data_IF_681673451896
#
_entry.id   IF_681673451896
#
_cell.length_a   1.000
_cell.length_b   1.000
_cell.length_c   1.000
_cell.angle_alpha   90.00
_cell.angle_beta   90.00
_cell.angle_gamma   90.00
#
_symmetry.space_group_name_H-M   'P 1'
#
loop_
_entity.id
_entity.type
_entity.pdbx_description
1 polymer ?
#
# COMPACT_ATOMS: atom_id res chain seq x y z
N UNK A 1 -12.21 25.60 -7.94
CA UNK A 1 -13.22 24.69 -8.14
C UNK A 1 -13.07 23.87 -6.98
N UNK A 2 -14.63 23.14 -6.36
CA UNK A 2 -14.52 22.28 -5.75
C UNK A 2 -13.87 20.68 -6.26
N UNK A 3 -13.75 19.51 -5.64
CA UNK A 3 -13.11 18.40 -6.19
C UNK A 3 -14.55 18.18 -7.02
N UNK A 4 -14.72 16.99 -7.63
CA UNK A 4 -16.03 16.12 -7.77
C UNK A 4 -16.31 14.88 -7.26
N UNK A 5 -17.14 14.46 -6.59
CA UNK A 5 -17.96 13.40 -5.35
C UNK A 5 -16.55 12.47 -5.66
N UNK A 6 -17.06 11.46 -7.21
CA UNK A 6 -15.97 11.26 -7.18
C UNK A 6 -14.05 11.06 -7.12
N UNK A 7 -13.84 12.00 -6.82
CA UNK A 7 -12.35 12.12 -6.53
C UNK A 7 -12.08 12.34 -5.17
N UNK A 8 -13.30 13.26 -4.75
CA UNK A 8 -13.68 12.76 -2.96
C UNK A 8 -13.85 11.26 -2.32
N UNK A 9 -14.44 10.50 -3.22
CA UNK A 9 -14.42 8.91 -2.53
C UNK A 9 -13.11 8.58 -3.06
N UNK A 10 -12.20 8.87 -4.38
CA UNK A 10 -11.18 8.03 -4.66
C UNK A 10 -10.39 8.45 -3.25
N UNK A 11 -9.88 9.64 -2.86
CA UNK A 11 -8.88 10.02 -1.84
C UNK A 11 -9.10 9.25 -0.36
N UNK A 12 -10.59 9.02 -0.06
CA UNK A 12 -11.30 8.28 0.84
C UNK A 12 -10.35 7.11 1.19
N UNK A 13 -10.68 6.22 -0.13
CA UNK A 13 -10.55 4.73 -0.48
C UNK A 13 -8.44 4.69 -0.17
N UNK A 14 -8.07 5.83 -1.13
CA UNK A 14 -6.91 5.87 -0.78
C UNK A 14 -5.97 5.67 0.74
N UNK A 15 -6.76 6.73 1.74
CA UNK A 15 -6.20 6.78 2.95
C UNK A 15 -6.60 5.56 3.35
N UNK A 16 -8.00 4.77 3.30
CA UNK A 16 -8.40 3.71 3.78
C UNK A 16 -7.48 2.75 3.87
N UNK A 17 -7.08 2.65 2.96
CA UNK A 17 -5.65 1.53 1.99
C UNK A 17 -4.63 1.64 2.88
N UNK A 18 -3.80 2.77 2.97
CA UNK A 18 -2.51 3.61 3.20
C UNK A 18 -2.84 3.58 4.91
N UNK A 19 -4.11 3.62 5.83
CA UNK A 19 -4.17 3.02 6.97
C UNK A 19 -3.61 1.76 7.53
N UNK A 20 -3.97 0.82 6.65
CA UNK A 20 -3.59 -0.60 6.98
C UNK A 20 -2.05 -0.75 6.40
N UNK A 21 -1.11 0.24 6.78
CA UNK A 21 0.26 -0.18 6.12
C UNK A 21 1.12 -0.59 7.70
N UNK A 22 1.10 -1.80 7.83
CA UNK A 22 2.02 -2.08 9.46
C UNK A 22 3.23 -0.72 9.56
N UNK A 23 2.87 -1.04 10.71
CA UNK A 23 4.48 0.48 11.19
C UNK A 23 5.74 -0.81 10.87
N UNK A 24 6.75 0.34 10.28
CA UNK A 24 7.80 -0.48 9.43
C UNK A 24 8.35 -0.58 8.22
N UNK A 25 7.07 -0.96 7.92
CA UNK A 25 6.67 -1.35 6.38
C UNK A 25 6.32 -0.27 5.38
N UNK A 26 6.66 -0.32 4.00
CA UNK A 26 6.04 -0.23 3.20
C UNK A 26 5.37 -0.33 1.99
N UNK A 27 4.77 0.04 1.02
CA UNK A 27 3.69 -0.26 -0.01
C UNK A 27 3.77 0.86 -1.33
N UNK A 28 3.93 0.16 -2.43
CA UNK A 28 4.06 1.33 -3.91
C UNK A 28 2.43 2.18 -3.75
N UNK A 29 2.80 3.46 -4.29
CA UNK A 29 1.69 4.11 -5.08
C UNK A 29 0.96 3.10 -6.14
N UNK A 30 1.89 2.64 -6.97
CA UNK A 30 0.89 1.52 -8.05
C UNK A 30 0.52 0.06 -7.32
N UNK A 31 1.08 -0.40 -6.44
CA UNK A 31 -0.19 -1.31 -5.40
C UNK A 31 -1.42 -0.66 -4.57
N UNK A 32 -1.23 0.22 -4.24
CA UNK A 32 -2.39 1.10 -3.50
C UNK A 32 -3.32 1.35 -5.05
N UNK A 33 -2.38 1.65 -5.78
CA UNK A 33 -3.47 2.24 -7.27
C UNK A 33 -4.28 0.69 -7.79
N UNK A 34 -2.97 -0.52 -7.85
CA UNK A 34 -4.17 -1.96 -8.54
C UNK A 34 -4.64 -2.04 -7.37
N UNK A 35 -4.66 -2.31 -5.91
CA UNK A 35 -5.37 -2.16 -4.98
C UNK A 35 -6.94 -2.14 -5.00
N UNK A 36 -6.70 -0.79 -5.70
CA UNK A 36 -8.54 -0.12 -5.73
C UNK A 36 -8.54 -0.32 -7.22
N UNK A 37 -8.02 -0.73 -8.02
CA UNK A 37 -8.82 -1.11 -8.92
C UNK A 37 -8.23 0.64 -10.31
N UNK A 38 -7.38 1.17 -9.85
CA UNK A 38 -7.52 2.80 -10.74
C UNK A 38 -5.96 2.81 -11.00
N UNK A 39 -5.57 1.79 -11.93
CA UNK A 39 -4.06 1.83 -12.07
C UNK A 39 -3.72 3.60 -13.15
N UNK A 40 -3.15 4.36 -12.05
CA UNK A 40 -2.03 6.03 -13.30
C UNK A 40 -2.28 7.27 -11.56
N UNK A 41 -1.19 7.42 -11.43
CA UNK A 41 -1.18 9.07 -11.51
C UNK A 41 0.09 9.81 -10.71
N UNK A 42 1.43 9.20 -11.18
CA UNK A 42 2.62 10.23 -11.28
C UNK A 42 2.89 10.96 -9.58
N UNK A 43 3.05 10.17 -8.73
CA UNK A 43 3.46 10.55 -7.05
C UNK A 43 5.08 10.55 -7.08
N UNK A 44 5.38 9.87 -8.00
CA UNK A 44 7.09 8.98 -7.77
C UNK A 44 7.93 10.14 -6.46
N UNK A 45 8.22 11.39 -6.86
CA UNK A 45 8.72 12.68 -6.04
C UNK A 45 8.15 12.45 -4.42
N UNK A 46 7.01 12.80 -4.40
CA UNK A 46 6.43 12.94 -3.17
C UNK A 46 6.53 11.14 -2.61
N UNK A 47 6.57 10.48 -3.04
CA UNK A 47 7.04 9.34 -2.24
C UNK A 47 8.64 9.11 -1.78
N UNK A 48 9.36 9.13 -2.73
CA UNK A 48 10.67 9.05 -2.65
C UNK A 48 10.71 9.61 -1.29
N UNK A 49 9.94 11.03 -0.95
CA UNK A 49 10.24 11.81 0.22
C UNK A 49 9.86 10.72 1.69
N UNK A 50 8.48 10.71 1.08
CA UNK A 50 7.71 9.72 2.45
C UNK A 50 8.41 8.37 2.87
N UNK A 51 9.10 6.98 1.59
CA UNK A 51 10.12 6.67 2.14
C UNK A 51 11.21 6.83 2.74
N UNK A 52 11.84 7.94 2.31
CA UNK A 52 13.09 8.39 3.00
C UNK A 52 13.32 8.53 4.14
N UNK A 53 11.49 8.97 4.73
CA UNK A 53 11.55 9.49 6.10
C UNK A 53 11.30 8.47 7.25
N UNK A 54 10.96 7.15 6.20
CA UNK A 54 11.01 6.13 6.89
C UNK A 54 11.68 5.30 6.92
N UNK A 55 13.29 5.33 6.43
CA UNK A 55 14.07 4.43 6.18
C UNK A 55 14.23 4.28 5.42
N UNK A 56 13.64 3.88 4.40
CA UNK A 56 13.94 3.29 3.17
C UNK A 56 14.63 3.75 2.05
N UNK A 57 16.03 3.07 1.88
CA UNK A 57 17.09 3.40 0.78
C UNK A 57 16.13 3.28 -0.88
N UNK A 58 16.25 4.25 -1.22
CA UNK A 58 15.78 4.70 -2.63
C UNK A 58 16.82 4.69 -3.56
N UNK A 59 17.16 4.17 -4.43
CA UNK A 59 18.21 4.10 -5.35
C UNK A 59 17.76 5.16 -6.49
N UNK A 60 18.87 5.97 -7.52
CA UNK A 60 18.48 6.54 -8.84
C UNK A 60 18.98 5.84 -9.86
N UNK A 61 18.62 5.73 -10.81
CA UNK A 61 18.97 5.94 -12.37
C UNK A 61 19.56 6.54 -13.04
N UNK A 62 20.26 6.79 -14.10
CA UNK A 62 21.19 7.54 -14.72
C UNK A 62 19.72 8.32 -15.37
N UNK A 63 18.75 8.04 -15.82
CA UNK A 63 17.30 8.67 -16.65
C UNK A 63 16.59 9.38 -15.50
N UNK A 64 17.09 9.44 -14.00
CA UNK A 64 16.03 9.53 -12.61
C UNK A 64 15.17 8.24 -12.47
N UNK A 65 15.21 7.17 -13.00
CA UNK A 65 14.50 6.43 -12.40
C UNK A 65 14.67 5.71 -11.06
N UNK A 66 13.59 5.74 -10.00
CA UNK A 66 13.99 5.70 -8.67
C UNK A 66 13.28 4.14 -8.57
N UNK A 67 14.37 3.19 -7.50
CA UNK A 67 14.36 2.22 -7.48
C UNK A 67 14.15 1.78 -5.94
N UNK A 68 13.88 0.75 -5.57
CA UNK A 68 14.04 0.10 -4.25
C UNK A 68 14.18 -1.05 -4.48
N UNK A 69 14.98 -1.78 -3.17
CA UNK A 69 15.02 -3.42 -3.01
C UNK A 69 14.42 -3.83 -2.09
N UNK A 70 13.42 -4.30 -3.06
CA UNK A 70 12.10 -5.42 -2.45
C UNK A 70 12.75 -6.16 -1.94
N UNK A 71 13.84 -7.30 -1.53
CA UNK A 71 14.49 -8.00 -0.97
C UNK A 71 15.00 -7.66 0.63
N UNK A 72 14.96 -6.20 0.61
CA UNK A 72 15.49 -5.54 1.93
C UNK A 72 13.86 -4.96 2.79
N UNK A 73 12.78 -4.10 1.63
CA UNK A 73 11.70 -3.72 2.18
C UNK A 73 10.45 -3.88 1.45
N UNK A 74 10.63 -5.24 0.90
CA UNK A 74 9.14 -5.66 0.36
C UNK A 74 8.72 -6.32 1.13
N UNK A 75 6.96 -6.15 1.05
CA UNK A 75 5.88 -7.13 1.79
C UNK A 75 4.78 -7.28 0.73
N UNK A 76 5.04 -8.59 0.51
CA UNK A 76 3.99 -9.08 -0.69
C UNK A 76 2.61 -9.93 -0.26
N UNK A 77 2.22 -9.93 0.60
CA UNK A 77 1.01 -10.93 1.23
C UNK A 77 -0.08 -11.75 0.19
N UNK A 78 -0.26 -12.78 -0.07
CA UNK A 78 -1.30 -12.89 -1.06
C UNK A 78 -2.75 -12.78 -0.58
N UNK A 79 -2.70 -12.11 0.87
CA UNK A 79 -4.14 -11.67 1.29
C UNK A 79 -3.58 -10.88 2.54
N UNK A 80 -4.60 -9.80 2.70
CA UNK A 80 -4.00 -8.81 3.90
C UNK A 80 -4.06 -9.63 5.12
N UNK A 81 -3.09 -9.56 6.36
CA UNK A 81 -3.32 -10.26 7.51
C UNK A 81 -5.09 -9.86 7.95
N UNK A 82 -5.81 -8.55 8.30
CA UNK A 82 -6.73 -8.44 8.57
C UNK A 82 -7.91 -9.35 7.92
N UNK A 83 -7.83 -10.09 6.60
CA UNK A 83 -8.37 -11.00 5.54
C UNK A 83 -8.36 -11.95 5.58
N UNK A 84 -6.99 -12.72 6.96
CA UNK A 84 -6.66 -14.22 7.15
C UNK A 84 -7.04 -14.27 8.51
N UNK A 85 -6.96 -13.60 9.44
CA UNK A 85 -7.57 -13.72 10.53
C UNK A 85 -9.40 -13.63 10.94
N UNK A 86 -9.96 -13.64 10.22
CA UNK A 86 -11.30 -13.61 9.39
C UNK A 86 -11.58 -15.61 9.49
N UNK A 87 -10.65 -15.87 8.79
CA UNK A 87 -11.07 -17.61 8.21
C UNK A 87 -10.28 -18.24 9.98
N UNK A 88 -9.55 -18.41 10.79
CA UNK A 88 -9.00 -18.99 11.76
C UNK A 88 -10.17 -18.99 12.61
N UNK A 89 -11.15 -17.54 12.80
CA UNK A 89 -11.91 -17.52 13.79
C UNK A 89 -13.15 -18.15 13.64
N UNK A 90 -13.66 -18.48 12.27
CA UNK A 90 -14.34 -19.65 11.69
C UNK A 90 -14.20 -20.82 11.77
N UNK A 91 -12.74 -20.91 11.42
CA UNK A 91 -12.74 -22.45 12.21
C UNK A 91 -12.82 -23.16 13.38
N UNK A 92 -12.31 -22.37 14.16
CA UNK A 92 -12.54 -22.92 15.64
C UNK A 92 -13.58 -22.92 16.18
N UNK A 93 -14.52 -21.70 15.53
CA UNK A 93 -15.98 -22.31 15.84
C UNK A 93 -16.98 -23.62 15.06
N UNK A 94 -16.21 -24.23 14.50
CA UNK A 94 -16.70 -25.47 14.06
C UNK A 94 -16.26 -26.69 14.66
N UNK A 95 -14.88 -26.66 15.80
CA UNK A 95 -14.72 -27.65 16.32
C UNK A 95 -15.31 -27.75 17.59
N UNK A 96 -16.06 -26.99 17.95
CA UNK A 96 -16.90 -26.71 18.97
C UNK A 96 -18.20 -27.59 18.91
N UNK A 97 -19.05 -27.55 18.33
CA UNK A 97 -20.21 -28.46 17.77
C UNK A 97 -20.45 -29.47 17.38
#
# INVERSE_FOLDING_TARGET
MPRSDEAAAWYTMVYRAVQQVPYGSVTSYGHIANLLGYPGANGAATQETALLAEGVEVGRGSLGERTVDFSTFGWFPNVLPSEGESREAEADEQEEL
#
